data_IF_126147323542
#
_entry.id   IF_126147323542
#
_cell.length_a   1.000
_cell.length_b   1.000
_cell.length_c   1.000
_cell.angle_alpha   90.00
_cell.angle_beta   90.00
_cell.angle_gamma   90.00
#
_symmetry.space_group_name_H-M   'P 1'
#
loop_
_entity.id
_entity.type
_entity.pdbx_description
1 polymer ?
#
# COMPACT_ATOMS: atom_id res chain seq x y z
N UNK A 1 1.94 -0.32 17.00
CA UNK A 1 1.77 0.65 17.89
C UNK A 1 2.49 2.07 17.40
N UNK A 2 2.37 2.71 18.35
CA UNK A 2 3.04 3.94 17.84
C UNK A 2 4.72 3.94 18.10
N UNK A 3 4.88 3.17 19.19
CA UNK A 3 6.29 2.65 19.49
C UNK A 3 6.89 2.40 18.60
N UNK A 4 6.46 1.52 18.28
CA UNK A 4 7.08 0.61 16.83
C UNK A 4 7.73 1.43 15.91
N UNK A 5 7.14 2.56 15.43
CA UNK A 5 7.61 3.45 14.55
C UNK A 5 8.17 4.20 14.53
N UNK A 6 8.52 4.32 16.24
CA UNK A 6 9.37 5.59 16.93
C UNK A 6 10.57 4.75 17.36
N UNK A 7 10.63 3.50 17.54
CA UNK A 7 11.60 2.60 17.62
C UNK A 7 12.68 2.43 16.33
N UNK A 8 11.96 1.74 15.12
CA UNK A 8 12.26 1.71 13.70
C UNK A 8 13.05 3.03 13.49
N UNK A 9 12.50 3.94 13.63
CA UNK A 9 13.32 5.22 13.22
C UNK A 9 14.36 5.70 14.32
N UNK A 10 14.51 5.67 15.18
CA UNK A 10 15.21 5.88 16.46
C UNK A 10 16.58 5.13 16.42
N UNK A 11 16.67 3.49 15.78
CA UNK A 11 17.77 2.60 15.59
C UNK A 11 18.42 2.75 14.15
N UNK A 12 17.43 3.68 13.75
CA UNK A 12 18.04 3.65 11.49
C UNK A 12 18.97 5.04 11.89
N UNK A 13 18.73 5.83 13.06
CA UNK A 13 19.76 6.91 13.07
C UNK A 13 20.81 6.47 14.04
N UNK A 14 20.48 5.52 14.99
CA UNK A 14 21.40 5.40 15.52
C UNK A 14 22.66 4.69 15.63
N UNK A 15 22.22 3.51 15.20
CA UNK A 15 23.63 2.41 14.47
C UNK A 15 24.47 3.26 13.57
N UNK A 16 24.20 4.40 12.59
CA UNK A 16 25.16 5.09 12.30
C UNK A 16 25.82 6.05 12.54
N UNK A 17 25.81 6.33 14.33
CA UNK A 17 26.44 6.93 15.09
C UNK A 17 27.69 6.47 15.33
N UNK A 18 29.31 6.86 15.79
CA UNK A 18 30.11 6.25 16.00
C UNK A 18 30.25 6.00 18.29
N UNK A 19 29.36 7.05 18.42
CA UNK A 19 29.27 7.19 19.88
C UNK A 19 28.04 6.35 20.34
N UNK A 20 27.31 5.45 19.55
CA UNK A 20 26.14 4.67 19.60
C UNK A 20 26.56 3.18 20.49
N UNK A 21 25.93 2.75 21.65
CA UNK A 21 26.85 1.83 22.08
C UNK A 21 25.96 0.37 21.08
N UNK A 22 25.07 0.79 19.75
CA UNK A 22 24.87 -0.23 18.91
C UNK A 22 25.34 0.05 17.20
N UNK A 23 26.33 0.83 17.56
CA UNK A 23 26.99 1.68 16.44
C UNK A 23 27.39 0.38 15.77
N UNK A 24 27.09 0.66 14.03
CA UNK A 24 27.25 -0.89 13.34
C UNK A 24 27.84 0.17 11.71
N UNK A 25 29.56 0.15 11.26
CA UNK A 25 30.25 0.92 10.75
C UNK A 25 29.10 0.76 9.33
N UNK A 26 28.73 -0.57 8.62
CA UNK A 26 27.40 -0.93 7.42
C UNK A 26 26.25 -0.14 7.90
N UNK A 27 25.82 0.54 8.43
CA UNK A 27 25.01 1.44 8.52
C UNK A 27 24.89 2.58 8.42
N UNK A 28 26.07 3.37 8.10
CA UNK A 28 26.57 4.82 8.02
C UNK A 28 26.05 4.97 6.58
N UNK A 29 26.28 4.11 5.49
CA UNK A 29 26.06 4.80 4.04
C UNK A 29 24.61 5.49 3.98
N UNK A 30 23.95 4.55 4.65
CA UNK A 30 22.68 4.13 4.37
C UNK A 30 21.55 5.58 4.97
N UNK A 31 22.53 5.77 6.38
CA UNK A 31 21.85 7.57 6.94
C UNK A 31 22.16 8.33 6.55
N UNK A 32 23.47 8.71 6.08
CA UNK A 32 24.07 9.68 4.98
C UNK A 32 23.87 9.91 3.76
N UNK A 33 23.10 8.85 3.34
CA UNK A 33 22.47 8.84 2.05
C UNK A 33 21.17 9.55 2.28
N UNK A 34 20.32 9.42 3.58
CA UNK A 34 19.22 9.86 4.04
C UNK A 34 18.79 11.05 4.39
N UNK A 35 19.97 11.37 5.18
CA UNK A 35 19.71 12.83 6.02
C UNK A 35 20.00 14.11 5.37
N UNK A 36 20.50 14.32 4.37
CA UNK A 36 20.05 15.70 3.56
C UNK A 36 18.90 15.96 3.06
N UNK A 37 18.01 14.87 2.54
CA UNK A 37 16.82 15.23 1.98
C UNK A 37 15.97 15.51 3.19
N UNK A 38 16.08 14.76 4.34
CA UNK A 38 15.14 14.72 5.79
C UNK A 38 14.82 15.71 6.31
N UNK A 39 13.55 16.30 6.42
CA UNK A 39 13.71 16.99 7.31
C UNK A 39 12.65 17.48 8.23
N UNK A 40 11.77 16.43 8.97
CA UNK A 40 11.62 15.98 9.97
C UNK A 40 10.11 14.93 9.88
N UNK A 41 9.90 14.96 11.00
CA UNK A 41 8.60 13.60 11.33
C UNK A 41 8.53 14.14 12.45
N UNK A 42 6.60 14.57 12.50
CA UNK A 42 6.03 14.43 13.51
C UNK A 42 4.73 13.32 13.54
N UNK A 43 4.62 12.83 14.38
CA UNK A 43 3.18 12.14 14.85
C UNK A 43 2.04 13.29 15.69
N UNK A 44 1.37 13.44 14.03
CA UNK A 44 0.05 14.24 14.59
C UNK A 44 -1.05 13.23 15.43
N UNK A 45 -1.04 13.02 15.21
CA UNK A 45 -2.36 11.60 15.60
C UNK A 45 -1.81 10.24 16.02
N UNK A 46 -2.27 9.69 17.17
CA UNK A 46 -2.09 8.66 17.32
C UNK A 46 -3.31 7.58 17.45
N UNK A 47 -4.59 8.19 17.19
CA UNK A 47 -5.84 7.48 17.27
C UNK A 47 -6.55 7.90 15.95
N UNK A 48 -6.77 7.95 14.43
CA UNK A 48 -6.19 7.25 14.07
C UNK A 48 -4.97 7.66 14.14
N UNK A 49 -3.80 6.22 13.80
CA UNK A 49 -2.13 6.84 13.82
C UNK A 49 -1.78 7.94 12.13
N UNK A 50 -1.97 9.01 12.80
CA UNK A 50 -1.28 10.13 11.69
C UNK A 50 0.07 10.51 11.65
N UNK A 51 1.26 10.44 10.57
CA UNK A 51 2.72 10.45 10.67
C UNK A 51 2.44 11.68 9.27
N UNK A 52 2.75 12.95 9.34
CA UNK A 52 3.64 13.95 8.64
C UNK A 52 5.28 13.53 8.88
N UNK A 53 5.38 13.39 7.34
CA UNK A 53 6.92 13.65 6.65
C UNK A 53 7.08 14.26 6.05
N UNK A 54 8.41 14.89 6.36
CA UNK A 54 9.25 15.97 5.46
C UNK A 54 10.31 15.80 4.92
N UNK A 55 10.18 15.76 3.71
CA UNK A 55 11.44 15.42 2.39
C UNK A 55 11.68 17.01 1.54
N UNK A 56 12.93 17.06 1.23
CA UNK A 56 13.57 17.00 -0.09
C UNK A 56 13.01 16.48 -1.04
N UNK A 57 13.33 15.15 -1.51
CA UNK A 57 13.39 13.97 -2.32
C UNK A 57 11.79 14.13 -2.90
N UNK A 58 11.66 13.93 -4.25
CA UNK A 58 10.43 13.57 -4.81
C UNK A 58 10.76 12.81 -6.27
N UNK A 59 10.10 12.56 -6.59
CA UNK A 59 9.89 11.42 -7.62
C UNK A 59 9.01 11.97 -8.99
N UNK A 60 9.75 11.73 -10.24
CA UNK A 60 8.82 11.77 -11.17
C UNK A 60 7.14 11.37 -11.64
N UNK A 61 7.37 10.45 -10.82
CA UNK A 61 5.98 9.92 -11.08
C UNK A 61 5.19 10.36 -9.51
N UNK A 62 4.37 10.79 -9.34
CA UNK A 62 3.86 10.99 -8.23
C UNK A 62 3.15 9.90 -7.22
N UNK A 63 2.75 8.53 -7.74
CA UNK A 63 2.86 7.80 -7.14
C UNK A 63 3.64 7.22 -6.17
N UNK A 64 5.03 7.48 -6.73
CA UNK A 64 6.17 7.05 -5.90
C UNK A 64 6.52 8.12 -5.06
N UNK A 65 5.83 9.14 -5.06
CA UNK A 65 6.13 10.14 -3.75
C UNK A 65 5.38 10.40 -2.58
N UNK A 66 4.27 9.27 -2.65
CA UNK A 66 3.71 8.93 -1.31
C UNK A 66 4.79 7.46 -0.74
N UNK A 67 5.38 8.44 0.44
CA UNK A 67 5.77 7.36 1.46
C UNK A 67 5.36 6.29 2.56
N UNK A 68 5.24 5.44 2.26
CA UNK A 68 4.54 3.93 3.26
C UNK A 68 5.68 4.34 3.92
N UNK A 69 5.00 5.08 5.64
CA UNK A 69 5.75 4.44 7.04
C UNK A 69 5.16 3.72 7.41
N UNK A 70 5.83 2.56 7.66
CA UNK A 70 5.85 1.32 8.38
C UNK A 70 6.95 1.24 9.31
N UNK A 71 7.06 0.04 10.46
CA UNK A 71 7.56 -0.23 11.51
C UNK A 71 8.49 -0.95 11.18
N UNK A 72 9.33 -0.92 9.92
CA UNK A 72 10.43 -2.00 9.34
C UNK A 72 11.36 -1.95 9.89
N UNK A 73 12.53 -2.41 10.09
CA UNK A 73 13.74 -3.21 10.34
C UNK A 73 14.78 -1.94 9.33
N UNK A 74 15.65 -1.34 9.90
CA UNK A 74 16.99 -1.14 9.14
C UNK A 74 17.87 -2.28 9.05
N UNK A 75 17.85 -3.42 9.86
CA UNK A 75 18.89 -4.08 10.15
C UNK A 75 18.12 -5.69 10.02
N UNK A 76 17.49 -6.02 9.02
CA UNK A 76 17.40 -7.08 8.34
C UNK A 76 16.37 -8.34 9.05
N UNK A 77 15.40 -7.75 10.07
CA UNK A 77 14.43 -8.20 10.51
C UNK A 77 13.43 -7.63 9.23
N UNK A 78 13.30 -8.16 8.40
CA UNK A 78 12.35 -8.48 7.60
C UNK A 78 10.89 -8.56 7.67
N UNK A 79 9.95 -7.52 8.19
CA UNK A 79 8.72 -8.10 9.00
C UNK A 79 8.37 -6.89 9.33
N UNK A 80 7.39 -7.06 10.27
CA UNK A 80 7.38 -5.97 11.46
C UNK A 80 7.88 -5.68 12.68
N UNK A 81 8.68 -4.92 12.87
CA UNK A 81 9.20 -4.72 13.93
C UNK A 81 8.66 -4.62 15.05
N UNK A 82 8.28 -5.40 15.95
CA UNK A 82 8.16 -4.43 17.57
C UNK A 82 9.01 -4.29 17.84
N UNK A 83 8.91 -3.19 19.03
CA UNK A 83 9.71 -2.69 19.84
C UNK A 83 10.47 -3.21 20.69
N UNK A 84 9.48 -4.24 21.45
CA UNK A 84 10.32 -5.34 22.09
C UNK A 84 11.21 -6.18 21.50
N UNK A 85 11.17 -6.85 20.43
CA UNK A 85 12.10 -7.79 19.87
C UNK A 85 13.32 -6.59 19.76
N UNK A 86 13.08 -5.56 19.06
CA UNK A 86 14.63 -4.21 18.71
C UNK A 86 15.26 -4.03 19.95
N UNK A 87 13.98 -3.87 21.26
CA UNK A 87 14.56 -3.85 22.57
C UNK A 87 15.64 -5.13 23.25
N UNK A 88 15.56 -6.14 23.29
CA UNK A 88 16.17 -7.38 23.44
C UNK A 88 17.44 -7.04 22.64
N UNK A 89 17.33 -6.98 21.33
CA UNK A 89 18.66 -6.78 20.16
C UNK A 89 19.49 -5.82 20.52
N UNK A 90 18.66 -4.83 20.78
CA UNK A 90 19.68 -3.36 21.30
C UNK A 90 20.53 -3.46 22.48
N UNK A 91 19.87 -4.60 23.58
CA UNK A 91 20.46 -4.75 24.22
C UNK A 91 21.93 -6.03 24.61
N UNK A 92 21.30 -7.00 23.40
CA UNK A 92 22.48 -7.63 22.86
C UNK A 92 23.58 -6.98 21.94
N UNK A 93 23.78 -6.38 21.14
CA UNK A 93 24.49 -5.86 20.28
C UNK A 93 25.13 -4.83 21.12
N UNK A 94 24.53 -4.03 22.44
CA UNK A 94 25.33 -3.51 23.00
C UNK A 94 26.05 -3.71 23.76
N UNK A 95 26.27 -5.08 24.27
CA UNK A 95 26.78 -6.08 25.46
C UNK A 95 28.18 -6.45 24.55
N UNK A 96 27.87 -6.40 23.12
CA UNK A 96 28.95 -7.38 21.91
C UNK A 96 28.61 -8.75 22.01
N UNK A 97 27.53 -9.42 22.26
CA UNK A 97 27.68 -11.09 22.16
C UNK A 97 27.38 -11.51 21.01
N UNK A 98 26.40 -10.52 20.15
CA UNK A 98 25.86 -11.15 18.98
C UNK A 98 25.67 -9.28 18.14
N UNK A 99 26.04 -9.61 16.49
CA UNK A 99 26.36 -8.29 16.08
C UNK A 99 24.91 -8.32 15.00
N UNK A 100 24.21 -7.35 14.88
CA UNK A 100 23.21 -6.97 13.90
C UNK A 100 23.84 -7.75 12.17
N UNK A 101 25.12 -7.07 11.81
CA UNK A 101 25.63 -7.35 10.45
C UNK A 101 26.46 -8.50 10.56
N UNK A 102 26.46 -8.86 9.41
CA UNK A 102 27.88 -10.05 9.00
C UNK A 102 28.93 -9.21 8.92
N UNK A 103 28.85 -8.10 8.24
CA UNK A 103 30.23 -7.15 8.70
C UNK A 103 30.77 -7.05 10.21
N UNK A 104 29.91 -6.83 10.77
CA UNK A 104 30.70 -6.29 12.36
C UNK A 104 30.63 -7.67 12.85
N UNK A 105 29.77 -8.79 12.89
CA UNK A 105 30.25 -9.82 13.30
C UNK A 105 31.65 -10.70 13.24
N UNK A 106 32.21 -10.41 11.61
CA UNK A 106 33.27 -11.21 11.24
C UNK A 106 34.20 -10.03 11.61
N UNK A 107 34.32 -8.84 11.56
CA UNK A 107 35.28 -8.11 12.64
C UNK A 107 35.65 -8.06 14.00
N UNK A 108 34.32 -8.22 14.82
CA UNK A 108 34.68 -8.56 16.36
C UNK A 108 34.63 -10.36 16.40
N UNK A 109 34.45 -10.83 15.46
CA UNK A 109 34.35 -12.24 15.80
C UNK A 109 33.55 -12.93 16.52
N UNK A 110 32.51 -12.41 16.65
CA UNK A 110 30.69 -12.77 17.61
C UNK A 110 30.07 -13.15 16.35
N UNK A 111 29.00 -14.26 16.92
CA UNK A 111 27.88 -14.63 15.93
C UNK A 111 26.98 -13.55 15.42
N UNK A 112 26.65 -13.42 14.49
CA UNK A 112 25.68 -12.40 14.04
C UNK A 112 24.31 -12.79 14.30
N UNK A 113 23.70 -12.15 14.80
CA UNK A 113 22.21 -12.20 15.25
C UNK A 113 21.29 -12.52 14.19
N UNK A 114 20.67 -13.92 14.76
CA UNK A 114 19.60 -14.54 13.96
C UNK A 114 18.38 -14.63 15.20
N UNK A 115 17.53 -14.11 14.66
CA UNK A 115 15.79 -14.09 15.64
C UNK A 115 14.93 -15.55 15.33
N UNK A 116 15.82 -16.15 14.63
CA UNK A 116 15.31 -17.69 14.02
C UNK A 116 16.11 -19.23 14.95
N UNK A 117 16.46 -18.66 15.07
CA UNK A 117 17.80 -19.70 15.27
C UNK A 117 19.47 -19.64 15.66
N UNK A 118 20.14 -20.37 16.26
CA UNK A 118 21.23 -20.74 16.31
C UNK A 118 21.90 -20.42 17.83
N UNK A 119 22.75 -19.91 18.08
CA UNK A 119 23.54 -19.34 19.43
C UNK A 119 22.71 -17.95 19.65
N UNK A 120 22.31 -17.24 18.81
CA UNK A 120 21.96 -16.23 19.25
C UNK A 120 20.79 -16.10 20.38
N UNK A 121 19.48 -16.98 19.57
CA UNK A 121 18.36 -17.43 20.68
C UNK A 121 18.67 -17.13 22.32
N UNK A 122 19.84 -17.86 22.81
CA UNK A 122 19.86 -18.07 24.23
C UNK A 122 20.34 -16.69 24.42
N UNK A 123 21.35 -15.44 23.82
CA UNK A 123 21.47 -14.47 23.69
C UNK A 123 20.36 -13.40 24.17
N UNK A 124 19.48 -13.79 23.36
CA UNK A 124 18.31 -12.80 22.94
C UNK A 124 17.30 -13.25 24.39
N UNK A 125 17.35 -14.34 24.23
CA UNK A 125 16.34 -14.66 26.12
C UNK A 125 16.95 -14.00 27.10
N UNK A 126 18.39 -14.40 27.45
CA UNK A 126 18.89 -13.83 28.51
C UNK A 126 18.65 -12.27 28.36
N UNK A 127 18.61 -11.43 27.34
CA UNK A 127 18.39 -9.92 27.44
C UNK A 127 16.86 -9.83 27.67
N UNK A 128 15.62 -11.14 27.01
CA UNK A 128 14.30 -10.62 27.65
C UNK A 128 13.90 -10.69 28.70
N UNK A 129 15.26 -11.89 29.62
CA UNK A 129 14.41 -12.18 31.28
C UNK A 129 15.39 -10.65 31.46
N UNK A 130 16.15 -9.75 31.60
CA UNK A 130 16.41 -8.82 31.68
C UNK A 130 16.10 -7.90 31.32
N UNK A 131 15.32 -7.89 30.10
CA UNK A 131 14.75 -6.15 30.02
C UNK A 131 13.31 -6.51 30.97
N UNK A 132 12.75 -7.65 30.73
CA UNK A 132 11.26 -7.79 31.77
C UNK A 132 11.36 -7.57 33.17
N UNK A 133 12.84 -7.79 33.60
CA UNK A 133 12.76 -7.90 35.27
C UNK A 133 13.43 -5.89 35.69
N UNK A 134 13.65 -5.40 34.48
CA UNK A 134 13.86 -3.98 34.53
C UNK A 134 12.52 -3.23 34.26
N UNK A 135 11.63 -4.07 33.48
CA UNK A 135 10.60 -3.05 32.38
C UNK A 135 11.39 -1.88 31.67
N UNK A 136 12.36 -2.81 30.94
CA UNK A 136 13.60 -1.45 30.34
C UNK A 136 12.59 -0.84 29.03
N UNK A 137 12.98 0.23 28.69
CA UNK A 137 12.14 0.91 27.51
C UNK A 137 13.50 1.48 26.58
N UNK A 138 13.63 1.03 25.98
CA UNK A 138 14.82 1.44 24.53
C UNK A 138 14.46 2.74 24.29
N UNK A 139 15.71 3.82 24.25
CA UNK A 139 15.21 5.39 24.13
C UNK A 139 14.22 5.87 24.43
N UNK A 140 14.44 5.97 26.12
CA UNK A 140 13.26 5.76 27.19
C UNK A 140 12.95 7.65 26.79
N UNK A 141 13.37 7.91 26.40
CA UNK A 141 13.52 9.85 26.23
C UNK A 141 12.40 10.20 25.38
N UNK A 142 12.45 9.06 24.76
CA UNK A 142 11.19 9.33 23.22
C UNK A 142 10.02 8.27 23.13
N UNK A 143 10.33 6.84 23.61
CA UNK A 143 9.52 5.69 23.67
C UNK A 143 8.13 6.00 24.96
N UNK A 144 8.64 6.54 25.98
CA UNK A 144 7.95 6.49 27.22
C UNK A 144 6.66 7.30 26.84
N UNK A 145 6.91 8.50 25.52
CA UNK A 145 5.60 9.02 25.22
C UNK A 145 4.44 7.94 24.88
N UNK A 146 4.62 6.76 24.49
CA UNK A 146 4.11 5.99 23.68
C UNK A 146 3.43 4.97 24.49
N UNK A 147 3.99 4.52 25.53
CA UNK A 147 4.54 3.41 25.93
C UNK A 147 3.44 3.61 27.64
N UNK A 148 2.77 2.52 28.11
CA UNK A 148 2.25 2.60 29.78
C UNK A 148 2.78 1.38 30.30
N UNK A 149 3.07 1.76 31.72
CA UNK A 149 4.01 0.45 32.29
C UNK A 149 3.39 -0.86 32.19
N UNK A 150 1.81 -1.15 32.44
CA UNK A 150 1.12 -2.25 32.02
C UNK A 150 1.51 -2.74 30.55
N UNK A 151 1.16 -1.68 29.20
CA UNK A 151 1.80 -2.27 28.20
C UNK A 151 3.10 -2.92 27.93
N UNK A 152 4.02 -1.87 28.83
CA UNK A 152 5.21 -2.61 28.77
C UNK A 152 5.46 -4.10 29.17
N UNK A 153 4.63 -4.27 30.13
CA UNK A 153 4.88 -5.80 31.39
C UNK A 153 4.40 -6.75 30.41
N UNK A 154 2.80 -6.14 29.90
CA UNK A 154 2.46 -7.24 29.03
C UNK A 154 2.64 -7.25 27.55
N UNK A 155 3.76 -6.92 27.18
CA UNK A 155 4.64 -6.85 25.40
C UNK A 155 6.03 -8.08 26.10
N UNK A 156 6.76 -7.99 27.09
CA UNK A 156 7.71 -8.56 27.32
C UNK A 156 6.82 -10.03 27.59
N UNK A 157 5.67 -10.10 28.53
CA UNK A 157 5.57 -11.20 29.19
C UNK A 157 5.02 -11.91 27.62
N UNK A 158 4.06 -11.64 26.54
CA UNK A 158 3.63 -11.95 25.73
C UNK A 158 4.75 -12.47 24.66
N UNK A 159 6.32 -11.56 24.59
CA UNK A 159 7.07 -11.99 23.88
C UNK A 159 7.86 -13.60 24.59
N UNK A 160 7.91 -13.52 25.57
CA UNK A 160 8.17 -15.02 26.53
C UNK A 160 7.78 -15.97 26.26
N UNK A 161 6.12 -15.73 25.92
CA UNK A 161 4.97 -17.04 25.82
C UNK A 161 5.58 -17.02 24.40
N UNK A 162 5.58 -16.20 23.17
CA UNK A 162 6.09 -16.35 21.88
C UNK A 162 7.14 -17.01 21.93
N UNK A 163 8.38 -16.70 22.65
CA UNK A 163 9.57 -17.71 22.78
C UNK A 163 9.23 -19.32 22.67
N UNK A 164 8.75 -19.15 23.72
CA UNK A 164 8.37 -21.13 24.62
C UNK A 164 7.27 -21.65 23.98
N UNK A 165 6.73 -21.18 23.01
CA UNK A 165 5.41 -21.90 21.74
C UNK A 165 6.51 -22.01 20.65
N UNK A 166 6.66 -21.08 20.09
CA UNK A 166 7.77 -21.37 19.01
C UNK A 166 9.17 -21.50 18.56
N UNK A 167 9.96 -21.00 19.64
CA UNK A 167 11.19 -21.16 20.52
C UNK A 167 12.04 -20.48 19.40
N UNK A 168 12.12 -19.02 19.13
CA UNK A 168 11.88 -18.18 18.34
C UNK A 168 12.03 -16.70 18.87
N UNK A 169 12.32 -15.79 18.28
CA UNK A 169 11.86 -14.18 18.24
C UNK A 169 11.43 -13.37 17.07
N UNK A 170 11.08 -14.23 16.33
CA UNK A 170 10.75 -14.17 14.83
C UNK A 170 9.06 -13.72 15.12
N UNK A 171 8.86 -12.42 15.26
CA UNK A 171 6.98 -12.23 15.36
C UNK A 171 6.90 -11.78 13.79
N UNK A 172 5.23 -12.39 13.28
CA UNK A 172 5.17 -11.73 11.85
C UNK A 172 3.51 -11.83 12.24
N UNK A 173 2.90 -10.94 11.69
CA UNK A 173 2.01 -9.88 11.85
C UNK A 173 1.01 -10.44 10.11
N UNK A 174 1.59 -11.02 9.13
CA UNK A 174 1.42 -11.53 8.25
C UNK A 174 0.30 -12.58 7.65
N UNK A 175 -0.25 -12.86 6.84
CA UNK A 175 -1.52 -13.78 6.40
C UNK A 175 -0.83 -15.25 7.18
N UNK A 176 0.61 -15.28 7.35
CA UNK A 176 1.44 -16.68 7.85
C UNK A 176 2.26 -15.85 8.83
N UNK A 177 2.48 -17.06 10.42
CA UNK A 177 3.63 -17.10 10.71
C UNK A 177 4.82 -17.85 10.96
N UNK A 178 5.62 -17.92 11.27
CA UNK A 178 6.85 -18.53 11.37
C UNK A 178 6.47 -19.40 12.64
N UNK A 179 6.43 -20.36 12.54
CA UNK A 179 6.08 -21.57 13.39
C UNK A 179 7.11 -22.39 14.33
N UNK A 180 8.16 -22.90 13.39
CA UNK A 180 8.91 -23.61 13.61
C UNK A 180 10.03 -23.33 12.34
N UNK A 181 11.45 -23.82 12.76
CA UNK A 181 12.46 -23.55 12.41
C UNK A 181 13.54 -24.87 12.45
N UNK A 182 13.77 -25.31 11.31
CA UNK A 182 15.07 -26.32 11.37
C UNK A 182 16.07 -26.52 10.72
N UNK A 183 16.90 -25.78 11.72
CA UNK A 183 18.43 -25.03 10.51
C UNK A 183 18.78 -26.11 10.18
N UNK A 184 19.01 -27.17 10.36
CA UNK A 184 19.68 -28.98 10.11
C UNK A 184 18.81 -29.05 8.29
N UNK A 185 17.78 -28.90 8.57
CA UNK A 185 16.38 -29.56 7.56
C UNK A 185 16.71 -28.44 6.99
N UNK A 186 17.01 -27.14 6.68
CA UNK A 186 16.79 -26.19 6.16
C UNK A 186 15.17 -26.23 5.59
N UNK A 187 14.68 -26.42 6.72
CA UNK A 187 12.73 -26.72 6.43
C UNK A 187 12.33 -25.54 7.49
N UNK A 188 11.05 -24.94 7.41
CA UNK A 188 10.32 -24.33 8.13
C UNK A 188 9.19 -24.35 8.30
N UNK A 189 8.14 -24.35 9.19
CA UNK A 189 6.67 -24.21 8.86
C UNK A 189 6.12 -22.98 9.38
N UNK A 190 4.84 -22.54 8.46
CA UNK A 190 4.21 -21.52 8.50
C UNK A 190 2.67 -22.05 9.02
N UNK A 191 2.26 -21.17 9.72
CA UNK A 191 0.78 -21.53 10.08
C UNK A 191 -0.08 -20.17 9.80
N UNK A 192 -1.46 -20.38 9.28
CA UNK A 192 -2.41 -19.16 8.81
C UNK A 192 -2.59 -17.95 10.85
N UNK A 193 -2.63 -17.23 9.97
CA UNK A 193 -3.03 -16.27 11.35
C UNK A 193 -4.64 -15.64 10.75
N UNK A 194 -5.03 -16.68 11.85
CA UNK A 194 -6.73 -16.47 12.07
C UNK A 194 -7.09 -14.93 11.80
N UNK A 195 -6.40 -14.12 12.44
CA UNK A 195 -6.68 -12.91 12.64
C UNK A 195 -6.21 -11.81 12.02
N UNK A 196 -5.54 -12.30 10.84
CA UNK A 196 -5.58 -11.22 9.77
C UNK A 196 -6.35 -10.84 8.91
N UNK A 197 -6.39 -9.69 8.26
CA UNK A 197 -7.60 -8.77 8.26
C UNK A 197 -8.10 -9.07 6.45
N UNK A 198 -7.52 -9.46 6.19
CA UNK A 198 -7.65 -10.20 4.75
C UNK A 198 -8.07 -11.49 4.46
N UNK A 199 -9.10 -11.85 4.11
CA UNK A 199 -9.21 -12.94 3.76
C UNK A 199 -8.83 -13.56 2.54
N UNK A 200 -8.18 -14.82 1.92
CA UNK A 200 -7.73 -15.39 1.05
C UNK A 200 -8.14 -15.34 -0.50
N UNK A 201 -9.66 -14.58 -0.60
CA UNK A 201 -10.19 -13.91 -1.82
C UNK A 201 -10.22 -12.63 -1.69
N UNK A 202 -9.55 -12.05 -1.06
CA UNK A 202 -9.58 -10.08 -1.00
C UNK A 202 -9.55 -9.75 -2.26
N UNK A 203 -8.39 -10.20 -3.31
CA UNK A 203 -8.27 -9.75 -4.25
C UNK A 203 -8.89 -10.75 -5.46
N UNK A 204 -9.43 -11.63 -5.39
CA UNK A 204 -10.26 -12.24 -6.22
C UNK A 204 -11.53 -11.42 -7.04
N UNK A 205 -11.91 -10.38 -6.77
CA UNK A 205 -12.26 -9.41 -7.39
C UNK A 205 -11.55 -8.86 -8.61
N UNK A 206 -10.56 -8.82 -8.84
CA UNK A 206 -9.35 -8.28 -9.72
C UNK A 206 -9.15 -9.96 -11.01
N UNK A 207 -9.90 -10.86 -10.62
CA UNK A 207 -9.01 -11.72 -11.63
C UNK A 207 -10.83 -12.08 -13.05
N UNK A 208 -12.04 -11.17 -12.31
CA UNK A 208 -12.70 -10.71 -13.54
C UNK A 208 -12.88 -9.09 -13.88
N UNK A 209 -12.07 -8.51 -14.23
CA UNK A 209 -12.08 -7.15 -14.61
C UNK A 209 -13.79 -6.52 -14.71
N UNK A 210 -14.52 -5.65 -14.28
CA UNK A 210 -15.17 -4.76 -14.87
C UNK A 210 -14.98 -4.27 -16.05
N UNK A 211 -14.89 -4.80 -17.21
CA UNK A 211 -14.96 -4.51 -18.37
C UNK A 211 -15.98 -3.58 -18.91
N UNK A 212 -16.55 -2.39 -19.01
CA UNK A 212 -17.66 -1.87 -19.95
C UNK A 212 -17.84 -2.91 -21.38
N UNK A 213 -19.22 -3.05 -21.62
CA UNK A 213 -19.51 -3.26 -22.84
C UNK A 213 -20.52 -2.08 -23.11
N UNK A 214 -20.77 -1.74 -24.25
CA UNK A 214 -21.58 -0.56 -24.43
C UNK A 214 -22.06 -0.77 -25.72
N UNK A 215 -23.72 -0.71 -26.00
CA UNK A 215 -24.24 -0.24 -27.08
C UNK A 215 -25.10 1.00 -27.45
N UNK A 216 -24.94 1.56 -28.34
CA UNK A 216 -25.63 2.78 -28.83
C UNK A 216 -26.50 2.40 -29.63
N UNK A 217 -27.49 3.15 -29.59
CA UNK A 217 -28.87 2.71 -30.61
C UNK A 217 -30.01 4.58 -30.50
N UNK A 218 -30.21 4.42 -31.67
CA UNK A 218 -31.35 5.56 -31.92
C UNK A 218 -31.25 5.69 -33.29
N UNK A 219 -31.96 6.62 -33.87
CA UNK A 219 -32.49 7.07 -34.67
C UNK A 219 -31.33 6.78 -36.13
N UNK A 220 -31.81 5.95 -37.34
CA UNK A 220 -30.92 5.95 -38.35
C UNK A 220 -30.71 7.06 -39.74
N UNK A 221 -32.12 7.83 -39.09
CA UNK A 221 -32.16 9.06 -40.17
C UNK A 221 -31.97 9.97 -38.85
N UNK A 222 -31.39 11.57 -39.19
CA UNK A 222 -32.09 12.47 -38.21
C UNK A 222 -31.99 13.67 -39.53
N UNK A 223 -33.25 14.21 -38.91
CA UNK A 223 -33.67 15.51 -39.79
C UNK A 223 -32.67 16.93 -39.35
N UNK A 224 -32.03 17.41 -40.24
CA UNK A 224 -31.30 18.65 -39.69
C UNK A 224 -32.00 19.95 -39.03
N UNK A 225 -31.68 20.22 -37.67
CA UNK A 225 -32.63 21.23 -37.54
C UNK A 225 -33.95 20.51 -36.36
N UNK A 226 -33.91 19.24 -36.23
CA UNK A 226 -34.49 18.99 -35.13
C UNK A 226 -33.84 17.92 -34.32
N UNK A 227 -34.54 17.92 -32.91
CA UNK A 227 -34.39 17.09 -31.86
C UNK A 227 -33.54 15.62 -32.13
N UNK A 228 -32.37 15.06 -31.60
CA UNK A 228 -32.45 13.60 -31.78
C UNK A 228 -31.61 12.94 -31.13
N UNK A 229 -32.14 12.01 -29.91
CA UNK A 229 -31.98 11.34 -29.36
C UNK A 229 -31.61 9.99 -29.38
N UNK A 230 -30.18 9.79 -29.16
CA UNK A 230 -29.83 8.40 -28.89
C UNK A 230 -29.63 7.70 -27.67
N UNK A 231 -29.55 6.60 -27.64
CA UNK A 231 -29.42 5.84 -26.29
C UNK A 231 -28.22 4.64 -25.83
N UNK A 232 -28.03 5.30 -24.89
CA UNK A 232 -26.20 4.47 -24.50
C UNK A 232 -26.76 3.33 -23.32
N UNK A 233 -26.14 2.11 -23.84
CA UNK A 233 -26.51 1.08 -22.73
C UNK A 233 -25.22 0.46 -22.28
N UNK A 234 -25.21 0.35 -20.86
CA UNK A 234 -23.40 0.06 -20.38
C UNK A 234 -23.75 -0.90 -19.46
N UNK A 235 -22.95 -2.19 -20.02
CA UNK A 235 -23.28 -3.18 -18.97
C UNK A 235 -21.94 -3.93 -18.70
N UNK A 236 -21.84 -4.49 -17.76
CA UNK A 236 -20.82 -5.51 -17.12
C UNK A 236 -21.43 -7.04 -17.70
N UNK A 237 -21.14 -7.91 -18.70
CA UNK A 237 -21.99 -8.83 -18.59
C UNK A 237 -23.01 -8.37 -18.81
N UNK A 238 -24.21 -9.65 -18.44
CA UNK A 238 -25.52 -9.19 -19.28
C UNK A 238 -26.40 -8.45 -18.04
N UNK A 239 -25.74 -7.46 -17.06
CA UNK A 239 -25.87 -6.78 -16.28
C UNK A 239 -25.63 -5.26 -16.31
N UNK A 240 -26.49 -4.49 -16.10
CA UNK A 240 -26.33 -2.70 -15.83
C UNK A 240 -25.18 -2.79 -15.20
N UNK A 241 -23.92 -1.39 -15.87
CA UNK A 241 -23.05 -1.26 -15.36
C UNK A 241 -23.22 -0.03 -13.94
N UNK A 242 -22.97 0.01 -13.11
CA UNK A 242 -23.39 0.64 -12.27
C UNK A 242 -22.83 2.14 -12.09
N UNK A 243 -23.89 3.23 -12.23
CA UNK A 243 -23.61 4.18 -12.22
C UNK A 243 -22.54 5.11 -11.61
N UNK A 244 -22.40 5.01 -10.16
CA UNK A 244 -21.43 4.96 -9.64
C UNK A 244 -19.84 4.53 -9.68
N UNK A 245 -19.72 3.48 -10.43
CA UNK A 245 -18.40 3.08 -10.98
C UNK A 245 -18.04 3.53 -12.67
N UNK A 246 -19.19 4.72 -13.05
CA UNK A 246 -18.77 5.09 -14.03
C UNK A 246 -18.36 7.03 -13.62
N UNK A 247 -16.99 6.93 -14.68
CA UNK A 247 -16.77 8.79 -14.20
C UNK A 247 -17.39 9.22 -15.07
N UNK A 248 -17.39 9.37 -16.31
CA UNK A 248 -17.90 9.80 -17.17
C UNK A 248 -18.50 9.18 -18.88
N UNK A 249 -19.27 9.55 -19.38
CA UNK A 249 -19.91 8.98 -20.90
C UNK A 249 -19.98 10.19 -21.45
N UNK A 250 -18.72 9.96 -22.24
CA UNK A 250 -18.79 11.48 -23.61
C UNK A 250 -19.20 10.96 -25.08
N UNK A 251 -20.01 11.63 -25.88
CA UNK A 251 -19.91 11.82 -27.10
C UNK A 251 -18.84 12.70 -28.08
N UNK A 252 -19.12 12.31 -29.16
CA UNK A 252 -18.08 12.77 -30.53
C UNK A 252 -18.69 12.87 -31.46
N UNK A 253 -19.55 13.91 -32.16
CA UNK A 253 -20.42 14.12 -33.06
C UNK A 253 -19.86 14.51 -34.43
N UNK A 254 -19.18 13.28 -35.59
CA UNK A 254 -18.71 13.72 -36.64
C UNK A 254 -19.37 14.01 -38.20
N UNK A 255 -19.52 14.90 -38.77
CA UNK A 255 -19.92 15.49 -40.00
C UNK A 255 -20.01 14.36 -41.37
N UNK A 256 -20.70 14.72 -42.23
CA UNK A 256 -20.36 13.87 -43.09
C UNK A 256 -18.52 13.61 -44.45
N UNK A 257 -17.76 14.89 -43.74
CA UNK A 257 -16.26 14.79 -43.80
C UNK A 257 -15.92 14.23 -42.62
N UNK A 258 -15.88 13.62 -42.09
CA UNK A 258 -15.09 12.73 -40.82
C UNK A 258 -14.99 14.18 -39.83
N UNK A 259 -14.95 15.59 -39.77
CA UNK A 259 -14.62 16.50 -38.87
C UNK A 259 -15.66 16.43 -37.52
N UNK A 260 -15.02 16.94 -36.62
CA UNK A 260 -15.82 17.07 -35.57
C UNK A 260 -16.94 18.22 -35.07
N UNK A 261 -17.61 18.34 -35.11
CA UNK A 261 -18.65 18.77 -34.62
C UNK A 261 -19.07 19.59 -33.40
N UNK A 262 -19.29 18.44 -32.78
CA UNK A 262 -19.75 18.32 -31.22
C UNK A 262 -18.97 17.37 -30.43
N UNK A 263 -18.45 17.82 -29.07
CA UNK A 263 -18.16 16.80 -27.67
C UNK A 263 -18.88 17.42 -26.62
N UNK A 264 -19.33 16.01 -26.14
CA UNK A 264 -20.37 16.43 -24.98
C UNK A 264 -20.62 15.27 -24.45
N UNK A 265 -21.10 15.42 -23.41
CA UNK A 265 -21.36 14.42 -22.36
C UNK A 265 -23.08 13.93 -21.82
N UNK A 266 -22.84 12.57 -22.32
CA UNK A 266 -24.34 11.72 -22.41
C UNK A 266 -25.19 11.83 -20.63
N UNK A 267 -26.33 11.94 -20.52
CA UNK A 267 -27.19 12.09 -19.49
C UNK A 267 -27.94 11.15 -18.75
N UNK A 268 -27.51 10.84 -17.65
CA UNK A 268 -27.30 9.40 -17.07
C UNK A 268 -28.92 9.35 -17.07
N UNK A 269 -30.05 8.63 -17.47
CA UNK A 269 -31.71 8.28 -17.55
C UNK A 269 -31.92 7.19 -16.84
N UNK A 270 -30.94 6.35 -16.57
CA UNK A 270 -31.23 4.82 -15.33
C UNK A 270 -29.78 4.54 -15.15
N UNK A 271 -29.94 3.37 -14.03
CA UNK A 271 -28.61 2.54 -14.13
C UNK A 271 -28.14 1.93 -15.36
N UNK A 272 -26.83 2.13 -15.51
CA UNK A 272 -26.00 1.76 -16.94
C UNK A 272 -26.70 2.52 -18.30
N UNK A 273 -27.77 3.06 -17.95
CA UNK A 273 -28.32 3.87 -19.58
C UNK A 273 -27.83 5.50 -19.13
N UNK A 274 -27.76 5.77 -20.38
CA UNK A 274 -27.17 7.35 -20.94
C UNK A 274 -28.01 7.37 -21.87
N UNK A 275 -28.39 9.17 -22.17
CA UNK A 275 -28.76 9.71 -23.28
C UNK A 275 -27.96 10.93 -23.69
N UNK A 276 -27.73 10.71 -25.09
CA UNK A 276 -27.08 11.62 -25.80
C UNK A 276 -28.32 12.67 -26.81
N UNK A 277 -28.25 13.53 -26.47
CA UNK A 277 -29.62 14.38 -26.78
C UNK A 277 -28.41 15.41 -28.15
N UNK A 278 -28.54 15.30 -29.07
CA UNK A 278 -28.81 16.09 -30.54
C UNK A 278 -29.80 17.52 -30.50
N UNK A 279 -29.57 18.05 -29.91
CA UNK A 279 -30.26 19.65 -29.99
C UNK A 279 -30.27 19.71 -31.25
N UNK A 280 -31.44 20.40 -32.09
CA UNK A 280 -31.97 21.13 -32.89
C UNK A 280 -30.87 22.13 -33.98
N UNK A 281 -30.27 22.71 -32.82
CA UNK A 281 -29.14 24.47 -33.04
C UNK A 281 -28.26 23.03 -33.65
N UNK A 282 -27.32 22.25 -32.93
CA UNK A 282 -26.32 21.00 -33.54
C UNK A 282 -26.40 20.03 -34.44
N UNK A 283 -27.77 19.72 -34.85
CA UNK A 283 -28.36 19.07 -36.01
C UNK A 283 -28.17 19.68 -37.21
N UNK A 284 -28.57 21.22 -36.94
CA UNK A 284 -28.69 22.04 -38.16
C UNK A 284 -27.27 22.06 -38.46
N UNK A 285 -26.57 21.93 -38.46
CA UNK A 285 -24.97 22.04 -38.67
C UNK A 285 -24.18 21.35 -39.43
N UNK A 286 -24.92 19.88 -39.38
CA UNK A 286 -24.86 18.89 -40.18
C UNK A 286 -25.23 19.34 -41.59
N UNK A 287 -24.45 18.62 -42.67
CA UNK A 287 -24.68 18.68 -43.94
C UNK A 287 -25.28 17.54 -44.40
N UNK A 288 -26.21 17.63 -45.55
CA UNK A 288 -27.11 15.90 -45.63
C UNK A 288 -26.07 15.28 -46.23
N UNK A 289 -25.88 13.67 -45.42
CA UNK A 289 -25.37 12.82 -45.88
C UNK A 289 -25.10 11.88 -44.78
N UNK A 290 -24.01 11.42 -44.58
CA UNK A 290 -23.65 9.96 -43.59
C UNK A 290 -22.92 11.15 -42.39
N UNK A 291 -23.59 11.37 -40.75
CA UNK A 291 -22.65 11.43 -39.87
C UNK A 291 -22.72 10.39 -38.78
N UNK A 292 -21.44 10.77 -37.96
CA UNK A 292 -21.11 9.32 -36.90
C UNK A 292 -21.22 10.05 -35.57
N UNK A 293 -22.06 9.53 -34.66
CA UNK A 293 -21.53 9.76 -33.37
C UNK A 293 -20.89 8.29 -32.82
N UNK A 294 -19.91 8.81 -32.28
CA UNK A 294 -19.00 8.18 -31.12
C UNK A 294 -19.23 8.27 -30.00
N UNK A 295 -19.43 7.38 -28.43
CA UNK A 295 -19.18 7.32 -27.79
C UNK A 295 -18.52 6.71 -26.55
N UNK A 296 -17.62 7.44 -25.61
CA UNK A 296 -16.78 7.15 -25.27
C UNK A 296 -17.09 6.83 -23.54
N UNK A 297 -16.94 5.72 -22.56
CA UNK A 297 -17.67 5.33 -21.40
C UNK A 297 -16.22 5.10 -20.74
N UNK A 298 -16.20 5.84 -19.63
CA UNK A 298 -14.86 5.78 -18.30
C UNK A 298 -15.25 5.27 -17.29
N UNK A 299 -15.00 3.79 -16.97
CA UNK A 299 -15.21 2.82 -16.11
C UNK A 299 -14.19 3.98 -14.52
N UNK A 300 -14.65 3.43 -13.58
CA UNK A 300 -13.69 3.95 -12.61
C UNK A 300 -12.74 2.42 -12.38
N UNK A 301 -13.68 1.41 -11.83
CA UNK A 301 -12.98 0.38 -11.39
C UNK A 301 -11.90 -0.13 -12.29
N UNK A 302 -11.35 -0.10 -13.62
CA UNK A 302 -10.53 -1.32 -13.89
C UNK A 302 -9.75 0.34 -15.31
N UNK A 303 -10.14 1.36 -14.90
CA UNK A 303 -9.45 2.60 -15.81
C UNK A 303 -9.60 1.98 -17.22
N UNK A 304 -10.26 1.35 -18.21
CA UNK A 304 -10.16 0.70 -19.36
C UNK A 304 -11.48 1.66 -20.31
N UNK A 305 -11.16 2.63 -20.62
CA UNK A 305 -12.59 3.36 -21.52
C UNK A 305 -12.71 2.18 -22.69
N UNK A 306 -14.49 1.56 -22.71
CA UNK A 306 -15.14 1.53 -23.80
C UNK A 306 -15.75 2.11 -24.85
N UNK A 307 -15.66 2.04 -26.14
CA UNK A 307 -16.44 2.49 -26.94
C UNK A 307 -16.91 1.99 -27.97
N UNK A 308 -17.98 2.66 -28.70
CA UNK A 308 -19.11 2.31 -29.88
C UNK A 308 -18.93 3.43 -30.41
N UNK A 309 -19.51 3.02 -32.13
CA UNK A 309 -20.12 4.32 -32.66
C UNK A 309 -21.39 4.05 -33.44
N UNK A 310 -22.15 5.12 -33.88
CA UNK A 310 -23.40 4.60 -34.55
C UNK A 310 -23.28 5.70 -35.99
N UNK A 311 -23.38 5.05 -36.91
CA UNK A 311 -23.49 6.16 -38.45
C UNK A 311 -24.86 6.40 -38.57
N UNK A 312 -25.52 7.13 -39.02
CA UNK A 312 -26.91 7.89 -39.34
C UNK A 312 -26.92 8.64 -40.48
N UNK A 313 -27.40 8.86 -40.88
CA UNK A 313 -27.99 9.20 -42.33
C UNK A 313 -28.93 10.87 -42.04
N UNK A 314 -28.12 12.41 -42.16
CA UNK A 314 -28.73 13.25 -41.91
C UNK A 314 -29.74 13.96 -43.63
N UNK A 315 -31.03 14.17 -43.24
CA UNK A 315 -31.70 14.97 -44.12
C UNK A 315 -32.28 16.23 -44.23
#
# INVERSE_FOLDING_TARGET
SVADFVMSFAIFLDRAKAESAVYDESAVPSVDAFLPSFKGWRIASTDPLTIEYYADTYNADAELNILPLWPGSPTGLSGENSWQVLAISNLAEASGEIAYSADKADVEQIEQMSWVGGPSLEVLKKYLDQAQAEGYVPYEATLSQFLTPEEIALRYENLANWYTEHGHFWIGTGPYYLDQVFTTEKSLVLKNFEDFPDLADRWASFSDPKRASVVLDGPAQVTAGEEALFDVFVNYKDEAYANADIKQVKYILYDTTGAVVAVGEAEAVGEGQFQVALDAELTSQLATGSAKLEVAIVPIPVAIPAFTSFDFIVQ
#
